data_IF_820889544907
#
_entry.id   IF_820889544907
#
_cell.length_a   1.000
_cell.length_b   1.000
_cell.length_c   1.000
_cell.angle_alpha   90.00
_cell.angle_beta   90.00
_cell.angle_gamma   90.00
#
_symmetry.space_group_name_H-M   'P 1'
#
loop_
_entity.id
_entity.type
_entity.pdbx_description
1 polymer ?
#
# COMPACT_ATOMS: atom_id res chain seq x y z
N UNK A 1 -9.62 23.66 21.24
CA UNK A 1 -9.46 23.12 20.23
C UNK A 1 -8.75 23.68 18.97
N UNK A 2 -7.51 22.92 18.34
CA UNK A 2 -6.13 23.67 17.87
C UNK A 2 -6.59 23.41 15.95
N UNK A 3 -7.16 24.35 15.48
CA UNK A 3 -7.05 24.41 14.38
C UNK A 3 -6.41 24.93 13.35
N UNK A 4 -5.25 24.71 14.33
CA UNK A 4 -3.90 25.30 13.48
C UNK A 4 -3.30 23.54 13.12
N UNK A 5 -4.11 22.48 13.76
CA UNK A 5 -3.22 21.12 13.62
C UNK A 5 -3.83 20.23 12.40
N UNK A 6 -5.02 21.19 11.99
CA UNK A 6 -6.24 20.34 10.91
C UNK A 6 -5.11 21.23 9.24
N UNK A 7 -5.19 20.39 8.50
CA UNK A 7 -4.72 20.93 7.12
C UNK A 7 -5.88 19.83 6.27
N UNK A 8 -6.63 19.99 5.14
CA UNK A 8 -6.55 19.19 4.42
C UNK A 8 -6.05 19.25 3.28
N UNK A 9 -5.75 18.05 2.62
CA UNK A 9 -5.09 17.56 1.60
C UNK A 9 -5.53 16.58 0.73
N UNK A 10 -5.30 17.32 -0.55
CA UNK A 10 -5.85 16.32 -1.60
C UNK A 10 -4.78 15.28 -2.04
N UNK A 11 -4.36 14.24 -1.37
CA UNK A 11 -4.19 13.12 -1.42
C UNK A 11 -5.10 11.83 -1.97
N UNK A 12 -4.38 10.78 -2.13
CA UNK A 12 -5.15 9.45 -2.60
C UNK A 12 -4.38 8.26 -1.94
N UNK A 13 -4.89 7.33 -1.48
CA UNK A 13 -4.36 5.95 -0.83
C UNK A 13 -5.08 4.83 -1.39
N UNK A 14 -4.18 3.83 -1.22
CA UNK A 14 -4.75 2.44 -1.39
C UNK A 14 -4.01 1.83 -0.55
N UNK A 15 -4.85 1.12 0.41
CA UNK A 15 -4.47 0.06 1.57
C UNK A 15 -4.67 -1.03 1.23
N UNK A 16 -4.01 -2.29 0.98
CA UNK A 16 -3.84 -3.86 0.75
C UNK A 16 -3.50 -4.64 1.85
N UNK A 17 -4.37 -5.34 2.25
CA UNK A 17 -3.90 -6.27 3.32
C UNK A 17 -4.09 -7.49 3.15
N UNK A 18 -3.09 -8.43 3.47
CA UNK A 18 -2.71 -10.14 2.95
C UNK A 18 -2.56 -10.83 3.85
N UNK A 19 -3.20 -11.46 4.29
CA UNK A 19 -3.26 -12.77 5.13
C UNK A 19 -2.90 -13.98 4.97
N UNK A 20 -1.70 -14.21 5.10
CA UNK A 20 -0.73 -15.65 4.15
C UNK A 20 -1.26 -16.46 5.19
N UNK A 21 -1.33 -17.68 4.95
CA UNK A 21 -1.21 -19.11 5.36
C UNK A 21 -0.21 -19.20 6.34
N UNK A 22 0.92 -18.69 6.05
CA UNK A 22 2.16 -18.59 7.02
C UNK A 22 2.82 -17.22 7.26
N UNK A 23 4.00 -17.31 7.94
CA UNK A 23 4.64 -16.09 8.40
C UNK A 23 5.93 -16.07 7.31
N UNK A 24 6.18 -17.17 6.62
CA UNK A 24 7.27 -17.46 5.32
C UNK A 24 6.40 -17.09 4.45
N UNK A 25 5.37 -17.27 4.05
CA UNK A 25 4.77 -17.00 3.04
C UNK A 25 4.71 -15.74 3.07
N UNK A 26 4.62 -15.09 4.04
CA UNK A 26 4.44 -13.19 4.29
C UNK A 26 5.79 -12.54 3.54
N UNK A 27 6.48 -13.38 3.98
CA UNK A 27 7.89 -13.17 4.36
C UNK A 27 8.08 -12.95 2.84
N UNK A 28 8.25 -14.02 2.07
CA UNK A 28 8.16 -14.55 0.72
C UNK A 28 7.90 -13.23 -0.28
N UNK A 29 6.32 -12.47 -0.04
CA UNK A 29 5.59 -11.89 -0.63
C UNK A 29 6.38 -10.44 -0.38
N UNK A 30 6.59 -10.07 0.45
CA UNK A 30 6.98 -8.76 1.39
C UNK A 30 8.96 -8.43 0.41
N UNK A 31 9.39 -9.86 0.09
CA UNK A 31 10.34 -9.93 -0.46
C UNK A 31 10.46 -9.35 -2.09
N UNK A 32 9.23 -10.34 -2.35
CA UNK A 32 8.94 -9.82 -3.59
C UNK A 32 8.46 -8.13 -3.79
N UNK A 33 7.90 -7.63 -3.32
CA UNK A 33 7.53 -6.59 -3.27
C UNK A 33 8.93 -5.28 -3.35
N UNK A 34 9.70 -5.90 -2.39
CA UNK A 34 10.49 -5.06 -2.25
C UNK A 34 11.70 -5.32 -3.82
N UNK A 35 11.61 -6.24 -3.94
CA UNK A 35 12.68 -6.49 -5.65
C UNK A 35 11.91 -5.88 -6.78
N UNK A 36 10.47 -6.07 -6.73
CA UNK A 36 9.67 -5.72 -8.07
C UNK A 36 9.19 -4.21 -8.14
N UNK A 37 8.57 -3.27 -6.92
CA UNK A 37 8.26 -2.42 -7.36
C UNK A 37 9.15 -1.31 -7.63
N UNK A 38 10.36 -0.91 -7.06
CA UNK A 38 11.56 -0.27 -7.21
C UNK A 38 11.34 -0.43 -8.76
N UNK A 39 11.55 -1.10 -9.50
CA UNK A 39 11.65 -1.17 -10.89
C UNK A 39 10.47 -0.54 -12.04
N UNK A 40 9.28 -0.58 -11.27
CA UNK A 40 7.97 0.22 -11.70
C UNK A 40 7.39 1.39 -11.03
N UNK A 41 8.39 1.92 -10.15
CA UNK A 41 7.92 3.00 -9.47
C UNK A 41 7.78 4.21 -10.11
N UNK A 42 8.95 4.56 -10.84
CA UNK A 42 8.84 5.54 -11.61
C UNK A 42 7.28 6.05 -12.80
N UNK A 43 6.74 5.19 -12.59
CA UNK A 43 5.38 4.87 -13.67
C UNK A 43 4.70 5.86 -12.72
N UNK A 44 4.68 6.22 -11.47
CA UNK A 44 3.93 6.68 -10.57
C UNK A 44 4.90 7.80 -9.90
N UNK A 45 5.11 9.04 -10.65
CA UNK A 45 5.92 9.82 -10.03
C UNK A 45 5.12 10.75 -8.35
N UNK A 46 5.76 11.00 -7.57
CA UNK A 46 5.40 11.52 -6.46
C UNK A 46 4.82 10.25 -5.66
N UNK A 47 4.46 9.56 -5.96
CA UNK A 47 4.04 7.96 -4.85
C UNK A 47 4.77 7.78 -4.18
N UNK A 48 4.03 7.16 -3.04
CA UNK A 48 5.16 6.65 -1.96
C UNK A 48 4.16 5.14 -1.97
N UNK A 49 4.97 3.98 -1.53
CA UNK A 49 4.62 2.65 -1.29
C UNK A 49 5.17 2.63 0.55
N UNK A 50 4.73 2.53 1.38
CA UNK A 50 5.12 1.64 2.54
C UNK A 50 4.52 0.05 2.38
N UNK A 51 5.61 -0.68 3.39
CA UNK A 51 5.33 -2.16 3.58
C UNK A 51 5.37 -2.30 4.93
N UNK A 52 4.19 -2.80 5.65
CA UNK A 52 3.95 -3.11 6.90
C UNK A 52 3.91 -4.61 6.93
N UNK A 53 3.89 -4.83 8.42
CA UNK A 53 3.68 -5.95 8.89
C UNK A 53 2.96 -5.98 10.19
N UNK A 54 1.74 -6.65 10.52
CA UNK A 54 1.30 -7.01 11.88
C UNK A 54 1.74 -6.95 12.81
N UNK A 55 2.23 -6.61 13.63
CA UNK A 55 2.86 -7.15 14.93
C UNK A 55 2.46 -8.21 16.06
N UNK A 56 1.32 -7.94 15.96
CA UNK A 56 0.58 -9.13 16.72
C UNK A 56 0.57 -10.85 15.95
N UNK A 57 0.54 -10.27 14.15
CA UNK A 57 0.71 -11.65 13.56
C UNK A 57 1.22 -11.85 12.29
N UNK A 58 2.40 -12.51 12.15
CA UNK A 58 3.42 -12.04 11.49
C UNK A 58 3.36 -13.05 9.64
N UNK A 59 1.85 -13.06 10.10
CA UNK A 59 1.32 -13.65 8.60
C UNK A 59 0.37 -12.64 7.90
N UNK A 60 0.59 -11.64 8.46
CA UNK A 60 -1.04 -10.37 7.85
C UNK A 60 0.44 -9.47 7.74
N UNK A 61 0.55 -8.74 6.40
CA UNK A 61 1.24 -7.23 5.78
C UNK A 61 -0.18 -6.88 5.39
N UNK A 62 0.38 -5.33 4.93
CA UNK A 62 -0.07 -4.55 4.55
C UNK A 62 0.68 -3.51 3.58
N UNK A 63 0.24 -2.97 2.44
CA UNK A 63 1.24 -2.03 1.50
C UNK A 63 0.00 -0.99 1.31
N UNK A 64 0.56 -0.13 1.59
CA UNK A 64 -0.08 1.32 2.12
C UNK A 64 0.52 2.33 0.56
N UNK A 65 -0.13 2.30 -0.39
CA UNK A 65 0.39 3.40 -1.59
C UNK A 65 -0.55 4.90 -1.30
N UNK A 66 0.51 5.74 -1.44
CA UNK A 66 0.26 7.36 -1.43
C UNK A 66 0.62 7.82 -2.65
N UNK A 67 -0.26 7.92 -3.12
CA UNK A 67 -0.76 8.98 -4.64
C UNK A 67 -1.04 9.96 -5.14
N UNK A 68 -0.75 11.13 -5.46
CA UNK A 68 -1.20 12.99 -5.41
C UNK A 68 -1.86 13.18 -6.66
N UNK A 69 -2.36 12.00 -7.24
CA UNK A 69 -3.84 11.74 -8.69
C UNK A 69 -4.16 10.71 -8.74
N UNK A 70 -5.42 10.73 -8.66
CA UNK A 70 -6.09 9.56 -8.86
C UNK A 70 -6.01 8.60 -10.09
N UNK A 71 -5.72 9.34 -11.09
CA UNK A 71 -6.06 9.00 -12.19
C UNK A 71 -4.54 7.68 -12.41
N UNK A 72 -3.87 8.00 -10.96
CA UNK A 72 -2.41 6.55 -11.01
C UNK A 72 -3.32 5.62 -10.06
N UNK A 73 -4.05 5.60 -9.72
CA UNK A 73 -4.92 4.23 -9.96
C UNK A 73 -5.03 3.52 -10.33
N UNK A 74 -5.12 3.15 -12.00
CA UNK A 74 -5.17 2.97 -12.72
C UNK A 74 -3.76 1.88 -13.34
N UNK A 75 -2.83 2.89 -13.25
CA UNK A 75 -1.78 3.00 -13.39
C UNK A 75 -1.00 1.73 -12.60
N UNK A 76 -1.51 2.05 -11.26
CA UNK A 76 -1.16 0.73 -9.81
C UNK A 76 -1.57 0.11 -10.43
N UNK A 77 -3.41 -0.01 -10.66
CA UNK A 77 -3.60 -1.74 -10.46
C UNK A 77 -3.07 -2.47 -12.03
N UNK A 78 -2.75 -1.66 -12.94
CA UNK A 78 -2.25 -2.18 -14.39
C UNK A 78 -0.78 -2.75 -13.79
N UNK A 79 -0.24 -2.25 -13.40
CA UNK A 79 1.58 -2.79 -13.00
C UNK A 79 1.17 -3.79 -11.94
N UNK A 80 0.62 -3.67 -10.22
CA UNK A 80 0.19 -4.69 -10.01
C UNK A 80 -1.03 -5.79 -10.47
N UNK A 81 -1.67 -6.04 -11.56
CA UNK A 81 -2.06 -6.93 -12.24
C UNK A 81 -1.31 -7.78 -13.14
N UNK A 82 -0.06 -6.88 -13.76
CA UNK A 82 0.86 -7.66 -14.68
C UNK A 82 2.09 -8.28 -13.98
N UNK A 83 2.45 -7.32 -12.76
CA UNK A 83 3.83 -7.52 -12.74
C UNK A 83 3.85 -8.23 -11.22
N UNK A 84 2.87 -7.82 -10.59
CA UNK A 84 3.02 -8.06 -8.90
C UNK A 84 1.95 -9.57 -8.46
N UNK A 85 0.53 -9.43 -9.14
CA UNK A 85 -0.04 -10.07 -8.61
C UNK A 85 -0.28 -11.68 -8.36
N UNK A 86 0.58 -12.18 -10.08
CA UNK A 86 0.83 -13.31 -10.20
C UNK A 86 1.41 -14.16 -8.87
N UNK A 87 2.30 -13.66 -8.25
CA UNK A 87 3.05 -13.61 -7.49
C UNK A 87 2.18 -14.17 -6.18
N UNK A 88 1.93 -13.04 -5.68
CA UNK A 88 0.54 -13.15 -4.33
C UNK A 88 -0.60 -13.93 -5.23
N UNK A 89 -1.09 -14.38 -5.95
CA UNK A 89 -1.79 -15.55 -6.79
C UNK A 89 -1.50 -16.93 -6.07
N UNK A 90 -0.08 -17.23 -6.21
CA UNK A 90 0.25 -18.56 -6.00
C UNK A 90 0.32 -18.89 -4.56
N UNK A 91 0.51 -17.87 -3.74
CA UNK A 91 0.44 -17.71 -2.35
C UNK A 91 -1.14 -18.21 -1.27
N UNK A 92 -1.57 -17.52 -2.18
CA UNK A 92 -3.79 -17.54 -2.41
C UNK A 92 -3.60 -16.49 -1.07
N UNK A 93 -3.16 -15.57 -0.55
CA UNK A 93 -3.22 -14.67 0.68
C UNK A 93 -4.98 -14.87 0.93
N UNK A 94 -5.42 -14.38 2.00
CA UNK A 94 -6.89 -13.54 2.15
C UNK A 94 -6.36 -11.82 1.98
N UNK A 95 -7.03 -11.74 0.63
CA UNK A 95 -6.62 -9.82 0.76
C UNK A 95 -8.10 -9.03 0.60
N UNK A 96 -7.69 -7.90 1.19
CA UNK A 96 -8.74 -6.69 0.74
C UNK A 96 -7.87 -5.29 0.83
N UNK A 97 -8.89 -4.58 -0.51
CA UNK A 97 -8.14 -3.60 -0.60
C UNK A 97 -9.04 -2.59 -0.42
N UNK A 98 -8.55 -1.00 -0.27
CA UNK A 98 -9.85 0.09 0.48
C UNK A 98 -9.05 1.38 -0.81
N UNK A 99 -9.56 2.09 -1.65
CA UNK A 99 -8.80 2.92 -1.82
C UNK A 99 -9.71 4.01 -1.36
N UNK A 100 -8.43 5.05 -1.23
CA UNK A 100 -9.42 6.36 -0.15
C UNK A 100 -8.77 7.75 -0.20
N UNK A 101 -9.52 8.57 -0.19
CA UNK A 101 -9.01 10.02 -0.82
C UNK A 101 -9.10 10.40 0.44
N UNK A 102 -7.96 11.67 0.94
CA UNK A 102 -7.78 11.94 2.03
C UNK A 102 -8.89 13.23 2.37
N UNK A 103 -9.49 13.66 3.36
CA UNK A 103 -10.41 14.54 3.67
C UNK A 103 -9.71 15.73 4.62
N UNK A 104 -8.82 15.09 5.42
CA UNK A 104 -8.02 16.29 6.21
C UNK A 104 -7.22 15.04 7.01
N UNK A 105 -5.59 16.25 7.12
CA UNK A 105 -4.94 15.86 7.97
C UNK A 105 -4.57 16.51 10.00
N UNK A 106 -4.77 15.49 10.98
CA UNK A 106 -4.67 16.68 12.12
C UNK A 106 -3.24 16.20 12.87
N UNK A 107 -2.42 17.03 13.02
CA UNK A 107 -1.41 17.03 13.47
C UNK A 107 -1.03 16.80 14.78
N UNK A 108 -0.28 16.41 15.84
CA UNK A 108 -0.49 16.27 17.31
C UNK A 108 0.89 17.69 17.78
N UNK A 109 0.52 18.15 18.75
CA UNK A 109 1.69 19.20 18.76
C UNK A 109 3.06 18.45 19.16
N UNK A 110 4.40 19.30 19.66
CA UNK A 110 5.34 18.76 19.50
C UNK A 110 5.34 18.68 20.90
#
# INVERSE_FOLDING_TARGET
MSWKNYEPKQRFRRVITNTFSSKEDCEMFIMVLKQQWPIYIDRLPRSELEITRSMDSPNVMAAIWTLDDFKHFDILEKIGNDMIYPYRNKLSPKSISIKTESICVIYGNK
#
